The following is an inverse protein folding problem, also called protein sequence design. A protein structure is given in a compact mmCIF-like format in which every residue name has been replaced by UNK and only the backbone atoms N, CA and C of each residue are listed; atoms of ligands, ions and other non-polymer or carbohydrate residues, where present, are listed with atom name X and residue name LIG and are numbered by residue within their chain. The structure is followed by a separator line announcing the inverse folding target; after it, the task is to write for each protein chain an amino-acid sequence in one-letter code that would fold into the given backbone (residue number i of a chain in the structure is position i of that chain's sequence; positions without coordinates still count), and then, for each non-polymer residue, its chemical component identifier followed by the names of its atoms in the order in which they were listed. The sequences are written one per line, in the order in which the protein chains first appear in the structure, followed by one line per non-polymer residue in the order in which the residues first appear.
data_IF_571230557183
#
_entry.id   IF_571230557183
#
_cell.length_a   1.000
_cell.length_b   1.000
_cell.length_c   1.000
_cell.angle_alpha   90.00
_cell.angle_beta   90.00
_cell.angle_gamma   90.00
#
_symmetry.space_group_name_H-M   'P 1'
#
loop_
_entity.id
_entity.type
_entity.pdbx_description
1 polymer ?
#
# COMPACT_ATOMS: atom_id res chain seq x y z
N UNK A 1 -4.81 19.94 -21.58
CA UNK A 1 -5.10 19.11 -20.19
C UNK A 1 -6.40 18.40 -20.09
N UNK A 2 -6.50 16.98 -19.94
CA UNK A 2 -7.89 16.41 -20.30
C UNK A 2 -8.82 16.33 -19.06
N UNK A 3 -7.71 16.26 -17.86
CA UNK A 3 -8.07 16.54 -16.76
C UNK A 3 -7.49 17.85 -15.77
N UNK A 4 -7.63 18.35 -15.00
CA UNK A 4 -7.03 19.31 -14.26
C UNK A 4 -6.55 19.17 -13.10
N UNK A 5 -5.83 17.50 -12.69
CA UNK A 5 -5.15 17.16 -11.65
C UNK A 5 -3.80 17.43 -12.07
N UNK A 6 -3.38 17.90 -10.51
CA UNK A 6 -2.07 17.42 -10.34
C UNK A 6 -1.41 16.33 -9.82
N UNK A 7 -0.53 15.79 -10.35
CA UNK A 7 0.15 14.65 -9.94
C UNK A 7 1.34 14.42 -9.55
N UNK A 8 1.40 14.36 -8.66
CA UNK A 8 2.88 14.18 -8.08
C UNK A 8 3.39 13.00 -7.83
N UNK A 9 4.60 12.77 -8.28
CA UNK A 9 5.41 11.03 -8.25
C UNK A 9 6.20 11.33 -7.24
N UNK A 10 6.24 10.08 -5.83
CA UNK A 10 6.98 9.38 -5.41
C UNK A 10 8.14 9.48 -5.63
N UNK A 11 9.61 9.83 -4.63
CA UNK A 11 11.00 10.45 -4.64
C UNK A 11 11.13 8.31 -5.34
N UNK A 12 10.58 7.66 -4.59
CA UNK A 12 10.73 6.09 -4.46
C UNK A 12 9.66 5.51 -5.08
N UNK A 13 9.55 5.12 -6.20
CA UNK A 13 8.31 4.15 -6.32
C UNK A 13 8.13 3.01 -6.56
N UNK A 14 9.38 2.52 -6.03
CA UNK A 14 9.73 0.84 -6.19
C UNK A 14 10.28 0.92 -4.68
N UNK A 15 9.52 0.33 -3.59
CA UNK A 15 10.34 -0.32 -2.51
C UNK A 15 10.65 -2.22 -2.38
N UNK A 16 11.79 -2.67 -2.31
CA UNK A 16 11.87 -4.03 -2.73
C UNK A 16 12.01 -4.52 -1.18
N UNK A 17 11.38 -5.55 -0.92
CA UNK A 17 11.40 -6.09 0.74
C UNK A 17 12.16 -7.15 0.59
N UNK A 18 13.04 -7.70 1.42
CA UNK A 18 13.96 -8.86 1.90
C UNK A 18 12.92 -9.81 2.42
N UNK A 19 13.19 -10.75 2.49
CA UNK A 19 12.26 -12.25 3.21
C UNK A 19 12.11 -11.55 4.00
N UNK A 20 10.47 -11.44 4.73
CA UNK A 20 9.74 -11.01 6.03
C UNK A 20 10.25 -12.30 6.77
N UNK A 21 11.18 -11.84 7.99
CA UNK A 21 11.29 -12.93 8.84
C UNK A 21 10.17 -13.45 9.17
N UNK A 22 10.62 -14.85 9.30
CA UNK A 22 9.73 -16.05 9.55
C UNK A 22 9.18 -16.05 11.29
N UNK A 23 9.25 -14.92 11.61
CA UNK A 23 9.17 -15.08 13.27
C UNK A 23 8.08 -13.69 13.72
N UNK A 24 7.49 -13.08 12.36
CA UNK A 24 6.42 -12.08 12.57
C UNK A 24 5.14 -12.72 12.28
N UNK A 25 4.59 -13.51 13.41
CA UNK A 25 3.58 -13.70 13.83
C UNK A 25 2.26 -13.06 13.73
N UNK A 26 2.74 -11.46 13.92
CA UNK A 26 2.32 -10.57 13.92
C UNK A 26 2.05 -9.29 12.73
N UNK A 27 0.52 -8.39 12.50
CA UNK A 27 1.18 -7.35 11.61
C UNK A 27 2.32 -6.35 11.87
N UNK A 28 2.42 -6.11 11.05
CA UNK A 28 4.17 -5.12 11.12
C UNK A 28 4.15 -4.00 10.06
N UNK A 29 4.18 -2.60 10.08
CA UNK A 29 4.27 -1.78 9.52
C UNK A 29 5.78 -2.13 8.42
N UNK A 30 5.78 -1.61 7.44
CA UNK A 30 6.60 -1.87 6.15
C UNK A 30 8.31 -1.08 6.88
N UNK A 31 7.87 0.02 7.36
CA UNK A 31 8.89 0.93 8.01
C UNK A 31 9.56 0.26 9.12
N UNK A 32 9.07 -1.23 10.04
CA UNK A 32 10.15 -1.40 11.11
C UNK A 32 11.08 -2.68 10.52
N UNK A 33 10.72 -3.03 9.44
CA UNK A 33 11.62 -4.34 8.47
C UNK A 33 12.46 -3.94 7.40
N UNK A 34 12.01 -2.15 6.51
CA UNK A 34 12.54 -2.01 5.42
C UNK A 34 13.81 -0.99 6.13
N UNK A 35 14.50 -0.51 5.18
CA UNK A 35 15.33 0.73 5.04
C UNK A 35 14.65 1.92 4.85
N UNK A 36 13.32 1.64 4.26
CA UNK A 36 12.81 3.07 3.96
C UNK A 36 11.32 3.20 5.32
N UNK A 37 11.29 4.30 5.73
CA UNK A 37 10.65 5.24 6.86
C UNK A 37 9.05 4.91 6.40
N UNK A 38 9.27 5.58 5.04
CA UNK A 38 7.87 6.24 4.26
C UNK A 38 7.85 6.57 3.02
N UNK A 39 7.34 6.53 2.37
CA UNK A 39 6.45 7.12 0.98
C UNK A 39 7.10 8.33 0.86
N UNK A 40 7.90 8.65 0.85
CA UNK A 40 7.88 9.93 0.28
C UNK A 40 7.88 10.50 -1.19
N UNK A 41 7.49 12.09 -1.09
CA UNK A 41 7.16 12.70 -2.54
C UNK A 41 7.94 13.47 -2.85
N UNK A 42 8.32 13.62 -4.26
CA UNK A 42 8.86 14.53 -5.11
C UNK A 42 8.27 16.35 -4.67
N UNK A 43 7.59 16.44 -3.64
CA UNK A 43 7.44 17.65 -3.25
C UNK A 43 7.77 18.23 -1.97
N UNK A 44 7.50 19.37 -1.27
CA UNK A 44 7.71 19.81 -0.28
C UNK A 44 6.52 19.95 0.64
N UNK A 45 6.61 19.55 2.20
CA UNK A 45 5.54 19.46 2.91
C UNK A 45 4.69 20.52 2.85
N UNK A 46 5.09 21.98 2.37
CA UNK A 46 4.02 23.31 2.71
C UNK A 46 3.38 23.12 1.36
N UNK A 47 4.25 23.13 0.60
CA UNK A 47 3.36 22.75 -0.83
C UNK A 47 2.06 21.98 -1.48
N UNK A 48 2.73 20.65 -0.42
CA UNK A 48 1.82 19.64 -0.73
C UNK A 48 1.05 20.23 0.36
N UNK A 49 0.48 20.70 1.36
CA UNK A 49 0.13 21.12 2.55
C UNK A 49 -1.05 22.25 1.66
N UNK A 50 -0.97 22.48 0.96
CA UNK A 50 -1.30 24.24 -0.03
C UNK A 50 -2.13 23.43 -1.34
N UNK A 51 -1.42 22.35 -1.24
CA UNK A 51 -2.66 21.38 -2.89
C UNK A 51 -3.51 20.86 -2.02
N UNK A 52 -3.01 20.09 -0.63
CA UNK A 52 -4.72 19.58 0.07
C UNK A 52 -5.39 20.84 0.15
N UNK A 53 -5.19 21.89 0.84
CA UNK A 53 -6.24 22.86 1.07
C UNK A 53 -6.85 23.53 -0.32
N UNK A 54 -6.46 22.99 -1.34
CA UNK A 54 -6.74 23.91 -2.91
C UNK A 54 -7.53 23.09 -3.74
N UNK A 55 -7.64 21.56 -3.20
CA UNK A 55 -7.98 20.57 -4.03
C UNK A 55 -9.26 19.75 -3.22
N UNK A 56 -10.34 19.62 -3.98
CA UNK A 56 -11.82 18.78 -3.61
C UNK A 56 -11.88 17.58 -3.43
N UNK A 57 -10.36 17.00 -3.71
CA UNK A 57 -10.68 15.24 -3.85
C UNK A 57 -9.04 14.94 -4.63
N UNK A 58 -8.71 14.09 -3.50
CA UNK A 58 -7.25 13.60 -3.93
C UNK A 58 -7.26 11.81 -4.38
N UNK A 59 -6.16 11.42 -5.11
CA UNK A 59 -6.24 9.40 -5.87
C UNK A 59 -5.10 9.19 -5.24
N UNK A 60 -5.14 8.03 -4.71
CA UNK A 60 -3.32 7.23 -4.65
C UNK A 60 -3.96 6.11 -4.90
N UNK A 61 -2.73 5.76 -5.85
CA UNK A 61 -2.97 4.09 -6.16
C UNK A 61 -1.46 3.38 -5.49
N UNK A 62 -1.47 2.43 -5.07
CA UNK A 62 -0.26 1.50 -4.33
C UNK A 62 -0.25 0.23 -4.90
N UNK A 63 0.55 -0.38 -5.78
CA UNK A 63 0.53 -1.99 -6.24
C UNK A 63 1.74 -2.71 -5.30
N UNK A 64 1.05 -3.66 -4.66
CA UNK A 64 1.61 -4.50 -4.02
C UNK A 64 1.87 -5.82 -4.70
N UNK A 65 3.87 -6.15 -4.33
CA UNK A 65 3.58 -7.19 -5.42
C UNK A 65 4.15 -8.47 -4.67
N UNK A 66 3.22 -9.87 -4.39
CA UNK A 66 3.95 -10.82 -3.77
C UNK A 66 4.57 -11.93 -4.27
N UNK A 67 5.74 -12.26 -4.02
CA UNK A 67 6.10 -13.64 -4.59
C UNK A 67 6.62 -14.63 -3.53
N UNK A 68 6.68 -15.85 -3.81
CA UNK A 68 6.95 -16.94 -2.65
C UNK A 68 5.80 -17.23 -1.67
N UNK A 69 4.75 -16.89 -2.02
CA UNK A 69 3.50 -17.19 -1.19
C UNK A 69 3.33 -18.64 -1.79
N UNK A 70 3.58 -19.06 -2.20
CA UNK A 70 2.91 -20.74 -2.80
C UNK A 70 2.95 -21.70 -1.53
N UNK A 71 3.89 -21.64 -1.01
CA UNK A 71 4.40 -22.96 0.21
C UNK A 71 3.41 -22.48 1.37
N UNK A 72 3.02 -20.90 1.62
CA UNK A 72 2.17 -20.58 2.84
C UNK A 72 0.99 -21.13 2.82
N UNK A 73 0.42 -21.33 2.03
CA UNK A 73 -1.61 -21.21 1.93
C UNK A 73 -1.29 -22.85 1.16
N UNK A 74 -1.73 -23.83 1.47
CA UNK A 74 -1.84 -24.96 1.55
C UNK A 74 -3.91 -24.72 2.12
N UNK A 75 -3.95 -24.00 3.61
CA UNK A 75 -4.82 -23.92 4.30
C UNK A 75 -5.71 -22.65 4.82
N UNK A 76 -4.64 -21.37 3.80
CA UNK A 76 -5.14 -19.98 4.29
C UNK A 76 -6.43 -19.78 3.05
N UNK A 77 -7.53 -19.28 3.54
CA UNK A 77 -8.85 -19.05 2.67
C UNK A 77 -8.67 -17.33 2.37
N UNK A 78 -7.79 -16.60 3.33
CA UNK A 78 -7.81 -15.07 3.58
C UNK A 78 -6.47 -14.81 2.35
N UNK A 79 -7.00 -13.67 1.43
CA UNK A 79 -5.95 -12.92 0.34
C UNK A 79 -5.15 -12.29 1.11
N UNK A 80 -3.87 -11.93 0.57
CA UNK A 80 -2.94 -11.37 1.42
C UNK A 80 -3.70 -9.61 1.55
N UNK A 81 -4.37 -9.26 0.37
CA UNK A 81 -5.14 -7.71 0.34
C UNK A 81 -6.10 -7.80 1.32
N UNK A 82 -6.88 -8.87 2.07
CA UNK A 82 -7.94 -8.60 3.39
C UNK A 82 -7.11 -8.60 4.53
N UNK A 83 -5.60 -8.18 4.59
CA UNK A 83 -4.94 -8.32 5.80
C UNK A 83 -3.89 -7.14 5.64
N UNK A 84 -4.16 -6.71 4.99
CA UNK A 84 -3.21 -5.21 4.90
C UNK A 84 -4.01 -3.94 5.09
N UNK A 85 -2.98 -2.65 5.75
CA UNK A 85 -3.49 -2.02 6.38
C UNK A 85 -2.81 -0.49 5.74
N UNK A 86 -3.32 0.39 5.62
CA UNK A 86 -2.02 1.64 4.52
C UNK A 86 -2.74 2.79 5.91
N UNK A 87 -1.23 3.49 6.31
CA UNK A 87 -1.06 4.52 6.63
C UNK A 87 -1.47 5.75 5.81
N UNK A 88 -2.12 7.01 6.24
CA UNK A 88 -2.45 8.08 5.39
C UNK A 88 -1.22 8.95 6.06
N UNK A 89 -0.99 10.12 5.73
CA UNK A 89 -0.22 11.40 6.11
C UNK A 89 -0.46 12.05 7.29
N UNK A 90 -1.82 11.48 7.71
CA UNK A 90 -2.52 12.26 8.94
C UNK A 90 -2.63 11.40 10.44
N UNK A 91 -1.44 10.51 9.83
CA UNK A 91 -1.44 8.91 11.11
C UNK A 91 -3.01 8.37 10.86
N UNK A 92 -3.42 8.28 10.01
CA UNK A 92 -4.89 7.64 9.50
C UNK A 92 -4.61 6.53 8.88
N UNK A 93 -5.35 5.37 10.32
CA UNK A 93 -4.67 3.53 9.31
C UNK A 93 -6.24 3.62 8.76
N UNK A 94 -5.66 3.60 7.44
CA UNK A 94 -7.27 3.24 6.81
C UNK A 94 -7.36 1.28 6.40
N UNK A 95 -8.41 0.77 6.49
CA UNK A 95 -8.64 -0.39 6.81
C UNK A 95 -9.85 -0.64 5.74
N UNK A 96 -9.79 -1.83 4.97
CA UNK A 96 -10.56 -2.42 3.68
C UNK A 96 -12.30 -1.92 4.04
N UNK A 97 -12.40 -2.50 5.17
CA UNK A 97 -13.90 -2.54 5.83
C UNK A 97 -14.28 -1.51 6.60
N UNK A 98 -13.70 -0.33 6.60
CA UNK A 98 -13.50 0.23 7.40
C UNK A 98 -15.40 1.39 7.34
N UNK A 99 -15.72 1.94 7.91
CA UNK A 99 -17.45 2.80 7.23
C UNK A 99 -16.78 4.28 6.09
N UNK A 100 -15.81 4.93 6.96
CA UNK A 100 -15.55 5.65 6.69
C UNK A 100 -14.07 6.05 5.90
N UNK A 101 -12.69 5.30 6.41
CA UNK A 101 -11.47 5.41 6.17
C UNK A 101 -11.39 4.03 5.48
N UNK A 102 -11.85 3.76 4.13
CA UNK A 102 -11.31 2.51 3.61
C UNK A 102 -10.71 2.54 1.93
N UNK A 103 -9.47 1.64 1.65
CA UNK A 103 -9.27 1.59 0.23
C UNK A 103 -10.22 0.42 -0.36
N UNK A 104 -10.01 1.03 -1.50
CA UNK A 104 -10.44 -0.48 -2.79
C UNK A 104 -9.49 -1.03 -3.41
N UNK A 105 -9.40 -1.98 -3.33
CA UNK A 105 -8.71 -3.38 -4.09
C UNK A 105 -9.82 -3.23 -5.73
N UNK A 106 -8.38 -2.64 -6.71
CA UNK A 106 -8.94 -2.49 -8.03
C UNK A 106 -8.89 -3.94 -8.65
N UNK A 107 -7.82 -4.86 -8.53
CA UNK A 107 -7.15 -6.31 -8.64
C UNK A 107 -6.41 -6.76 -7.12
N UNK A 108 -6.65 -8.18 -7.34
CA UNK A 108 -6.46 -8.92 -6.41
C UNK A 108 -5.35 -10.42 -7.45
N UNK A 109 -4.30 -10.47 -7.25
CA UNK A 109 -3.51 -11.98 -7.18
C UNK A 109 -2.95 -12.86 -6.35
N UNK A 110 -2.87 -12.11 -5.55
CA UNK A 110 -1.76 -12.30 -4.36
C UNK A 110 -2.63 -13.43 -3.42
N UNK A 111 -2.88 -14.76 -4.00
CA UNK A 111 -3.31 -16.18 -3.10
C UNK A 111 -3.97 -16.63 -3.92
N UNK A 112 -3.97 -16.61 -5.24
CA UNK A 112 -4.32 -17.26 -6.84
C UNK A 112 -3.33 -18.01 -6.10
N UNK A 113 -3.64 -20.05 -6.31
CA UNK A 113 -2.96 -20.81 -6.09
C UNK A 113 -2.75 -20.83 -8.36
N UNK A 114 -1.30 -20.57 -8.92
CA UNK A 114 -0.65 -20.89 -9.87
C UNK A 114 -0.45 -22.23 -10.56
N UNK A 115 -1.71 -22.64 -10.36
CA UNK A 115 -1.97 -24.30 -11.19
C UNK A 115 -1.17 -24.24 -12.45
N UNK A 116 0.59 -24.36 -12.51
CA UNK A 116 1.28 -24.95 -13.76
C UNK A 116 0.64 -26.21 -14.02
N UNK A 117 0.02 -26.37 -15.44
CA UNK A 117 -0.56 -27.36 -15.80
C UNK A 117 0.61 -27.92 -16.67
#
# INVERSE_FOLDING_TARGET
MKTKETCIKPKQSKISMKKIPPTMNSRFWLQEISEVNELNYAIESEQLNFLKLSSDMAVQRITLSCSGLSDMTINSTISLAENIRLLGDDDTVLERYHPLRKFHIEQDQCGKVCHII
#
